data_IF_111697116665
#
_entry.id   IF_111697116665
#
_cell.length_a   1.000
_cell.length_b   1.000
_cell.length_c   1.000
_cell.angle_alpha   90.00
_cell.angle_beta   90.00
_cell.angle_gamma   90.00
#
_symmetry.space_group_name_H-M   'P 1'
#
loop_
_entity.id
_entity.type
_entity.pdbx_description
1 polymer ?
#
# COMPACT_ATOMS: atom_id res chain seq x y z
N UNK A 1 -7.12 -13.85 3.69
CA UNK A 1 -7.70 -12.90 4.51
C UNK A 1 -7.69 -13.26 6.17
N UNK A 2 -7.47 -14.67 6.14
CA UNK A 2 -7.67 -15.76 7.32
C UNK A 2 -6.61 -15.38 8.11
N UNK A 3 -5.03 -15.40 7.61
CA UNK A 3 -3.88 -15.41 7.83
C UNK A 3 -3.34 -13.79 8.43
N UNK A 4 -4.17 -13.12 7.66
CA UNK A 4 -3.91 -11.44 7.97
C UNK A 4 -4.48 -11.03 9.04
N UNK A 5 -5.56 -11.25 9.62
CA UNK A 5 -6.68 -10.86 10.29
C UNK A 5 -7.24 -9.47 9.71
N UNK A 6 -7.58 -9.47 8.34
CA UNK A 6 -7.90 -8.14 7.79
C UNK A 6 -9.22 -8.05 8.20
N UNK A 7 -9.90 -7.14 8.41
CA UNK A 7 -11.68 -6.92 8.11
C UNK A 7 -12.16 -7.16 6.62
N UNK A 8 -13.00 -8.39 6.26
CA UNK A 8 -13.92 -9.16 5.96
C UNK A 8 -14.07 -7.93 4.48
N UNK A 9 -14.31 -6.38 4.87
CA UNK A 9 -14.76 -5.53 3.70
C UNK A 9 -13.34 -5.20 2.56
N UNK A 10 -12.25 -5.77 3.08
CA UNK A 10 -11.38 -5.85 2.52
C UNK A 10 -10.55 -6.54 1.10
N UNK A 11 -11.83 -7.49 1.40
CA UNK A 11 -11.75 -8.80 -0.03
C UNK A 11 -10.99 -8.00 -1.42
N UNK A 12 -11.70 -6.81 -2.07
CA UNK A 12 -11.81 -6.50 -3.21
C UNK A 12 -10.15 -6.39 -3.30
N UNK A 13 -9.72 -5.43 -2.78
CA UNK A 13 -8.50 -5.11 -2.54
C UNK A 13 -7.44 -5.88 -2.24
N UNK A 14 -7.96 -7.38 -1.57
CA UNK A 14 -6.91 -8.68 -1.88
C UNK A 14 -7.07 -8.87 -2.74
N UNK A 15 -8.43 -8.91 -3.44
CA UNK A 15 -8.30 -10.14 -4.92
C UNK A 15 -7.28 -9.43 -5.24
N UNK A 16 -7.76 -7.67 -5.88
CA UNK A 16 -6.70 -7.08 -6.62
C UNK A 16 -4.81 -7.34 -6.94
N UNK A 17 -4.70 -7.36 -5.34
CA UNK A 17 -3.34 -7.38 -5.38
C UNK A 17 -3.18 -8.75 -5.42
N UNK A 18 -3.78 -9.96 -5.05
CA UNK A 18 -3.48 -11.53 -5.51
C UNK A 18 -3.55 -11.68 -7.36
N UNK A 19 -4.55 -11.10 -8.41
CA UNK A 19 -4.45 -11.19 -9.74
C UNK A 19 -3.47 -10.19 -10.64
N UNK A 20 -2.98 -8.98 -9.54
CA UNK A 20 -1.76 -8.38 -10.19
C UNK A 20 -0.43 -9.09 -9.83
N UNK A 21 -0.52 -9.54 -8.55
CA UNK A 21 0.92 -10.53 -8.46
C UNK A 21 1.14 -11.56 -9.35
N UNK A 22 -0.43 -12.35 -9.64
CA UNK A 22 -0.37 -13.49 -10.48
C UNK A 22 -0.13 -12.68 -11.87
N UNK A 23 -0.28 -11.98 -12.74
CA UNK A 23 0.52 -11.48 -13.63
C UNK A 23 1.74 -11.00 -13.56
N UNK A 24 2.69 -10.90 -12.53
CA UNK A 24 3.58 -10.85 -12.47
C UNK A 24 4.81 -12.21 -12.09
N UNK A 25 3.94 -13.46 -12.00
CA UNK A 25 4.76 -14.87 -11.52
C UNK A 25 4.19 -15.64 -12.73
N UNK A 26 5.56 -16.17 -12.84
CA UNK A 26 5.36 -17.51 -14.03
C UNK A 26 3.76 -18.40 -13.55
N UNK A 27 3.21 -19.12 -14.54
CA UNK A 27 1.82 -19.57 -14.31
C UNK A 27 2.16 -21.23 -15.04
N UNK A 28 1.37 -21.80 -14.50
CA UNK A 28 1.67 -23.58 -15.51
C UNK A 28 0.23 -23.20 -16.74
N UNK A 29 -0.13 -21.80 -16.41
CA UNK A 29 -1.16 -22.38 -17.59
C UNK A 29 -0.23 -22.55 -19.36
N UNK A 30 -1.39 -23.46 -19.68
CA UNK A 30 -0.81 -24.18 -21.13
C UNK A 30 -0.25 -23.27 -21.99
N UNK A 31 -1.10 -22.48 -22.22
CA UNK A 31 -1.12 -21.70 -23.68
C UNK A 31 0.64 -20.76 -23.05
N UNK A 32 0.67 -19.95 -21.91
CA UNK A 32 2.15 -19.33 -21.67
C UNK A 32 3.18 -20.10 -21.54
N UNK A 33 3.26 -21.36 -21.66
CA UNK A 33 4.84 -22.26 -21.59
C UNK A 33 5.34 -21.73 -20.37
N UNK A 34 4.50 -21.69 -19.22
CA UNK A 34 5.59 -21.20 -17.68
C UNK A 34 6.21 -19.99 -17.61
N UNK A 35 5.56 -19.27 -18.72
CA UNK A 35 6.59 -17.47 -18.75
C UNK A 35 5.33 -16.67 -17.42
N UNK A 36 5.67 -15.70 -17.26
CA UNK A 36 5.31 -14.83 -16.83
C UNK A 36 4.12 -13.93 -18.08
N UNK A 37 3.18 -13.58 -17.68
CA UNK A 37 1.68 -13.16 -18.05
C UNK A 37 1.57 -11.80 -18.80
N UNK A 38 3.22 -10.98 -17.87
CA UNK A 38 3.27 -9.48 -18.08
C UNK A 38 4.22 -9.58 -19.27
N UNK A 39 5.34 -10.46 -19.37
CA UNK A 39 6.21 -10.56 -20.13
C UNK A 39 6.03 -10.41 -21.85
N UNK A 40 4.76 -11.30 -22.31
CA UNK A 40 4.69 -11.09 -23.64
C UNK A 40 3.64 -10.17 -24.09
N UNK A 41 3.34 -9.58 -23.11
CA UNK A 41 2.37 -8.14 -23.30
C UNK A 41 3.12 -6.94 -23.38
N UNK A 42 4.06 -6.35 -22.14
CA UNK A 42 5.02 -5.45 -22.37
C UNK A 42 6.00 -5.91 -23.04
N UNK A 43 6.56 -6.99 -23.43
CA UNK A 43 7.96 -7.31 -23.71
C UNK A 43 9.37 -7.17 -22.51
N UNK A 44 8.38 -6.69 -21.27
CA UNK A 44 9.55 -6.14 -20.45
C UNK A 44 9.91 -7.33 -19.21
N UNK A 45 10.65 -7.59 -18.97
CA UNK A 45 10.81 -8.18 -17.11
C UNK A 45 10.27 -8.09 -16.43
N UNK A 46 8.88 -8.50 -16.09
CA UNK A 46 8.08 -8.33 -14.74
C UNK A 46 9.04 -8.40 -13.57
N UNK A 47 9.10 -6.83 -12.58
CA UNK A 47 9.25 -6.88 -11.55
C UNK A 47 8.20 -7.13 -10.30
N UNK A 48 8.63 -8.04 -9.56
CA UNK A 48 7.97 -8.74 -8.48
C UNK A 48 8.53 -7.95 -6.83
N UNK A 49 9.69 -7.45 -6.89
CA UNK A 49 9.87 -6.52 -5.79
C UNK A 49 9.58 -6.02 -5.13
N UNK A 50 8.25 -4.91 -5.86
CA UNK A 50 7.12 -3.88 -5.32
C UNK A 50 6.12 -4.98 -4.14
N UNK A 51 5.68 -5.98 -4.52
CA UNK A 51 5.21 -7.06 -3.67
C UNK A 51 5.93 -7.71 -2.90
N UNK A 52 7.13 -8.02 -2.77
CA UNK A 52 7.77 -9.04 -1.55
C UNK A 52 7.66 -7.97 -0.53
N UNK A 53 8.15 -6.89 -0.61
CA UNK A 53 8.85 -5.75 0.36
C UNK A 53 7.81 -5.76 1.36
N UNK A 54 6.69 -5.70 1.24
CA UNK A 54 5.60 -6.21 2.70
C UNK A 54 4.21 -6.56 2.04
N UNK A 55 3.95 -7.78 3.10
CA UNK A 55 3.13 -8.94 2.90
C UNK A 55 1.26 -7.74 2.99
N UNK A 56 0.57 -7.80 2.07
CA UNK A 56 -0.72 -7.53 2.64
C UNK A 56 -1.04 -7.81 3.79
N UNK A 57 -1.79 -6.34 3.89
CA UNK A 57 -2.31 -5.95 5.37
C UNK A 57 -1.31 -5.97 6.47
N UNK A 58 -0.02 -5.75 6.13
CA UNK A 58 1.35 -5.59 7.29
C UNK A 58 1.04 -4.51 8.00
N UNK A 59 1.30 -4.64 9.08
CA UNK A 59 1.43 -3.09 9.78
C UNK A 59 2.54 -2.31 9.86
N UNK A 60 2.61 -1.18 9.41
CA UNK A 60 3.50 -0.79 9.30
C UNK A 60 3.13 1.46 9.89
N UNK A 61 4.36 1.47 9.85
CA UNK A 61 4.59 3.14 10.33
C UNK A 61 4.73 3.94 9.21
N UNK A 62 3.73 5.15 8.93
CA UNK A 62 4.32 6.01 7.55
C UNK A 62 4.44 7.36 7.99
N UNK A 63 4.76 8.16 7.61
CA UNK A 63 4.98 9.77 8.18
C UNK A 63 3.96 10.55 7.74
N UNK A 64 3.10 11.34 9.02
CA UNK A 64 2.25 12.29 8.90
C UNK A 64 2.11 13.32 8.44
N UNK A 65 2.25 13.54 7.31
CA UNK A 65 3.19 15.66 7.13
C UNK A 65 2.31 16.61 7.58
N UNK A 66 1.00 16.30 8.22
CA UNK A 66 0.28 17.85 8.63
C UNK A 66 0.76 17.65 10.37
N UNK A 67 1.33 16.86 10.45
CA UNK A 67 1.75 16.95 12.37
C UNK A 67 3.06 17.49 12.22
N UNK A 68 3.04 18.67 13.31
CA UNK A 68 4.28 19.54 13.75
C UNK A 68 4.84 19.04 14.86
N UNK A 69 5.91 19.27 15.11
CA UNK A 69 7.07 18.82 16.31
C UNK A 69 6.63 19.74 17.04
N UNK A 70 6.44 18.92 18.28
CA UNK A 70 6.81 17.89 19.16
C UNK A 70 6.43 16.60 19.01
N UNK A 71 5.22 16.90 17.98
CA UNK A 71 4.25 15.48 18.20
C UNK A 71 4.81 14.33 17.14
N UNK A 72 4.65 12.96 17.31
CA UNK A 72 5.02 11.96 16.77
C UNK A 72 4.32 11.91 14.76
N UNK A 73 5.58 12.12 14.05
CA UNK A 73 5.03 12.21 12.98
C UNK A 73 4.45 10.98 12.23
N UNK A 74 4.74 9.91 12.69
CA UNK A 74 5.07 8.46 12.96
C UNK A 74 3.24 8.00 13.04
N UNK A 75 2.76 7.59 12.27
CA UNK A 75 1.26 7.21 12.34
C UNK A 75 0.98 5.61 12.03
N UNK A 76 0.41 4.87 12.88
CA UNK A 76 -0.13 3.44 12.87
C UNK A 76 -1.09 3.49 11.48
N UNK A 77 -0.33 2.40 10.69
CA UNK A 77 -1.22 2.16 9.01
C UNK A 77 -1.12 0.46 8.78
N UNK A 78 -1.98 0.03 7.62
CA UNK A 78 -1.51 -1.23 7.10
C UNK A 78 -1.34 -1.27 5.58
N UNK A 79 -0.36 -1.93 5.26
CA UNK A 79 -0.15 -1.67 3.74
C UNK A 79 -0.83 -2.38 2.83
N UNK A 80 -1.39 -2.14 1.52
CA UNK A 80 -2.52 -2.64 0.86
C UNK A 80 -1.55 -3.41 -0.37
N UNK A 81 -0.49 -2.68 -0.89
CA UNK A 81 0.23 -3.21 -1.99
C UNK A 81 1.18 -1.98 -2.93
N UNK A 82 1.53 -2.29 -3.83
CA UNK A 82 2.44 -1.12 -4.33
C UNK A 82 1.39 -0.11 -4.80
N UNK A 83 1.84 0.99 -5.40
CA UNK A 83 0.71 2.35 -5.93
C UNK A 83 1.30 1.95 -7.60
N UNK A 84 1.07 1.25 -8.38
CA UNK A 84 1.53 0.42 -9.90
C UNK A 84 1.05 2.42 -10.71
N UNK A 85 0.05 3.02 -10.32
CA UNK A 85 -0.20 3.55 -11.30
C UNK A 85 -0.40 5.26 -11.02
N UNK A 86 0.13 5.28 -10.01
CA UNK A 86 0.41 5.97 -9.01
C UNK A 86 1.43 6.86 -8.14
N UNK A 87 2.72 7.73 -8.80
CA UNK A 87 3.28 8.16 -8.20
C UNK A 87 4.96 7.79 -8.92
N UNK A 88 5.45 7.29 -7.91
CA UNK A 88 7.49 7.16 -8.18
C UNK A 88 7.32 6.01 -8.01
N UNK A 89 8.19 4.95 -8.73
CA UNK A 89 8.42 3.52 -8.28
C UNK A 89 8.51 2.61 -6.87
N UNK A 90 8.52 3.79 -6.46
CA UNK A 90 8.35 2.83 -4.84
C UNK A 90 7.20 3.59 -3.82
N UNK A 91 6.26 4.23 -4.15
CA UNK A 91 5.23 4.24 -3.48
C UNK A 91 4.22 3.27 -2.94
N UNK A 92 3.61 3.19 -2.11
CA UNK A 92 2.55 1.80 -1.81
C UNK A 92 1.61 2.63 -0.74
N UNK A 93 0.43 2.16 -1.34
CA UNK A 93 -0.84 2.41 -0.76
C UNK A 93 -0.96 1.68 1.11
N UNK A 94 -1.60 2.99 1.51
CA UNK A 94 -1.49 2.57 3.11
C UNK A 94 -2.76 2.86 3.52
N UNK A 95 -3.70 2.00 4.42
CA UNK A 95 -5.13 1.90 4.72
C UNK A 95 -4.73 2.76 5.94
N UNK A 96 -5.47 4.20 6.61
CA UNK A 96 -5.70 4.76 7.74
C UNK A 96 -6.70 4.37 8.23
N UNK A 97 -6.65 4.70 9.79
CA UNK A 97 -7.60 3.94 10.68
C UNK A 97 -8.79 4.73 10.47
N UNK A 98 -9.19 5.55 9.33
CA UNK A 98 -10.73 6.50 9.49
C UNK A 98 -10.96 5.70 7.74
N UNK A 99 -10.15 4.38 7.66
CA UNK A 99 -11.02 3.79 6.03
C UNK A 99 -10.42 4.63 4.70
N UNK A 100 -9.80 5.85 4.66
CA UNK A 100 -8.66 6.57 3.60
C UNK A 100 -7.63 5.60 3.30
N UNK A 101 -7.34 5.89 1.76
CA UNK A 101 -6.16 5.19 1.45
C UNK A 101 -5.17 6.23 1.39
N UNK A 102 -4.15 6.32 2.08
CA UNK A 102 -2.37 6.88 0.90
C UNK A 102 -1.47 6.69 0.63
N UNK A 103 -1.10 7.50 -0.06
CA UNK A 103 0.16 6.99 -0.85
C UNK A 103 1.44 7.46 -0.28
N UNK A 104 1.83 6.45 0.04
CA UNK A 104 3.47 6.89 0.72
C UNK A 104 4.55 6.30 0.08
N UNK A 105 5.99 6.71 0.33
CA UNK A 105 7.76 6.28 -0.47
C UNK A 105 7.92 5.62 0.83
N UNK A 106 8.10 6.35 1.92
CA UNK A 106 8.70 5.53 3.23
C UNK A 106 7.89 5.13 4.27
N UNK A 107 7.85 3.79 4.19
CA UNK A 107 7.26 3.14 5.23
C UNK A 107 8.18 2.23 6.21
N UNK A 108 7.86 2.06 7.44
CA UNK A 108 8.37 1.37 8.67
C UNK A 108 7.81 0.43 8.82
N UNK A 109 8.42 -1.36 8.91
CA UNK A 109 7.46 -2.61 9.76
C UNK A 109 7.53 -2.18 10.68
N UNK A 110 6.44 -2.48 11.24
CA UNK A 110 6.44 -2.73 12.92
C UNK A 110 7.65 -3.93 13.68
N UNK A 111 8.49 -3.27 14.57
CA UNK A 111 8.85 -4.25 15.18
C UNK A 111 8.41 -5.41 15.94
N UNK A 112 8.81 -6.70 16.02
CA UNK A 112 7.76 -7.77 16.75
C UNK A 112 8.05 -7.01 18.15
N UNK A 113 8.39 -6.79 18.43
CA UNK A 113 8.52 -6.14 20.13
C UNK A 113 7.26 -5.23 20.55
N UNK A 114 7.29 -4.24 19.24
CA UNK A 114 5.99 -3.23 19.35
C UNK A 114 5.21 -3.98 18.67
N UNK A 115 4.54 -5.27 17.81
CA UNK A 115 3.51 -5.81 17.80
C UNK A 115 3.35 -7.40 19.07
N UNK A 116 4.17 -7.08 19.87
CA UNK A 116 3.22 -7.90 20.49
C UNK A 116 2.76 -6.93 22.01
N UNK A 117 3.20 -5.75 22.49
CA UNK A 117 2.28 -5.39 23.38
C UNK A 117 1.91 -4.28 23.50
N UNK A 118 3.17 -3.14 22.73
CA UNK A 118 2.41 -1.85 22.84
C UNK A 118 0.95 -1.26 22.00
N UNK A 119 1.20 -1.46 20.70
CA UNK A 119 0.21 -1.33 19.86
C UNK A 119 -0.99 -2.43 19.95
N UNK A 120 -0.69 -3.19 20.56
CA UNK A 120 -2.37 -4.51 20.59
C UNK A 120 -3.52 -3.27 20.46
N UNK A 121 -3.53 -2.50 21.42
CA UNK A 121 -4.83 -1.77 22.11
C UNK A 121 -5.69 -1.10 20.39
N UNK A 122 -4.25 -0.17 19.80
CA UNK A 122 -4.68 0.51 18.92
C UNK A 122 -4.49 0.20 17.63
N UNK A 123 -4.05 -1.19 16.97
CA UNK A 123 -4.69 -1.87 16.28
C UNK A 123 -6.31 -2.91 16.15
N UNK A 124 -6.83 -2.93 17.37
CA UNK A 124 -7.71 -3.53 17.71
C UNK A 124 -8.56 -2.45 17.26
N UNK A 125 -8.16 -1.20 17.92
CA UNK A 125 -8.92 0.38 17.67
C UNK A 125 -9.29 0.38 15.83
N UNK A 126 -7.97 0.42 15.52
CA UNK A 126 -7.99 0.61 13.62
C UNK A 126 -8.68 -0.41 13.14
N UNK A 127 -8.75 -1.87 13.40
CA UNK A 127 -9.73 -2.88 12.57
C UNK A 127 -11.12 -2.44 13.14
N UNK A 128 -11.84 -2.34 14.27
CA UNK A 128 -12.81 -2.09 14.74
C UNK A 128 -13.21 -0.58 14.21
N UNK A 129 -12.47 0.33 14.08
CA UNK A 129 -12.86 1.43 12.86
C UNK A 129 -13.25 1.10 11.34
N UNK A 130 -12.29 0.26 10.94
CA UNK A 130 -12.64 0.32 9.37
C UNK A 130 -13.76 -1.06 9.70
N UNK A 131 -14.22 -1.67 10.33
CA UNK A 131 -15.31 -2.08 10.40
C UNK A 131 -16.37 -1.85 10.43
N UNK A 132 -16.61 -0.71 11.55
CA UNK A 132 -17.65 0.16 10.67
C UNK A 132 -17.91 0.93 10.01
N UNK A 133 -16.95 1.76 9.36
CA UNK A 133 -17.32 2.20 7.87
C UNK A 133 -17.99 1.27 6.94
N UNK A 134 -19.17 1.58 7.09
CA UNK A 134 -20.30 0.21 6.75
C UNK A 134 -20.57 1.46 5.52
N UNK A 135 -20.56 0.67 4.09
CA UNK A 135 -21.24 0.80 2.87
C UNK A 135 -20.65 2.05 1.66
N UNK A 136 -19.20 2.60 2.84
CA UNK A 136 -18.52 3.81 1.53
C UNK A 136 -17.27 2.38 1.03
N UNK A 137 -16.83 2.77 0.07
CA UNK A 137 -16.29 2.00 -0.97
C UNK A 137 -15.36 3.06 0.01
N UNK A 138 -13.90 2.63 -0.51
CA UNK A 138 -12.19 3.33 -0.09
C UNK A 138 -12.48 4.47 -0.60
N UNK A 139 -12.26 5.42 -0.25
CA UNK A 139 -11.81 7.09 0.15
C UNK A 139 -10.66 6.95 0.04
N UNK A 140 -9.96 7.28 -1.54
CA UNK A 140 -8.94 7.38 -1.78
C UNK A 140 -8.52 9.03 -1.65
N UNK A 141 -7.53 9.46 -0.91
CA UNK A 141 -7.11 10.82 -0.32
C UNK A 141 -6.98 11.55 -2.06
N UNK A 142 -7.11 12.55 -2.65
CA UNK A 142 -6.69 13.45 -3.84
C UNK A 142 -5.12 13.24 -4.05
N UNK A 143 -4.46 12.57 -4.99
CA UNK A 143 -3.20 12.55 -4.91
C UNK A 143 -2.82 14.15 -5.61
N UNK A 144 -3.57 14.69 -6.05
CA UNK A 144 -3.06 16.03 -6.00
C UNK A 144 -2.95 17.06 -4.77
N UNK A 145 -3.61 16.47 -4.13
CA UNK A 145 -3.58 17.36 -2.83
C UNK A 145 -2.83 16.24 -1.09
N UNK A 146 -1.98 15.21 -1.65
CA UNK A 146 -1.12 14.64 -1.08
C UNK A 146 0.62 15.46 -0.82
N UNK A 147 0.87 16.39 0.21
CA UNK A 147 2.05 17.55 -0.09
C UNK A 147 3.05 16.40 -0.13
N UNK A 148 3.27 15.21 0.16
CA UNK A 148 4.56 14.36 -0.28
C UNK A 148 4.64 14.05 -1.95
N UNK A 149 3.47 13.74 -2.62
CA UNK A 149 3.66 14.05 -3.91
C UNK A 149 3.85 15.03 -4.79
N UNK A 150 2.99 16.17 -4.08
CA UNK A 150 2.91 17.44 -4.85
C UNK A 150 4.58 18.26 -5.06
N UNK A 151 5.72 17.84 -4.25
CA UNK A 151 7.10 18.05 -3.96
C UNK A 151 7.57 17.57 -4.86
N UNK A 152 7.18 16.31 -5.58
CA UNK A 152 8.09 15.22 -6.46
C UNK A 152 7.29 15.49 -8.01
N UNK A 153 6.10 15.65 -8.05
CA UNK A 153 5.45 15.94 -9.21
C UNK A 153 6.42 17.78 -9.69
N UNK A 154 6.19 18.21 -8.78
CA UNK A 154 7.03 19.91 -9.11
C UNK A 154 8.67 19.59 -9.59
N UNK A 155 9.09 19.03 -8.80
CA UNK A 155 11.02 18.61 -9.25
C UNK A 155 10.83 17.88 -10.34
N UNK A 156 9.94 17.14 -10.90
CA UNK A 156 9.60 16.20 -11.94
C UNK A 156 9.35 17.35 -13.48
N UNK A 157 8.87 18.36 -13.11
CA UNK A 157 8.41 19.17 -14.55
C UNK A 157 9.56 20.15 -14.50
N UNK A 158 10.27 20.43 -13.28
CA UNK A 158 11.39 21.22 -13.36
C UNK A 158 12.62 20.58 -14.17
N UNK A 159 12.89 19.73 -13.97
CA UNK A 159 13.74 18.86 -14.95
C UNK A 159 13.37 18.43 -16.11
N UNK A 160 12.31 18.42 -16.49
CA UNK A 160 11.88 18.67 -17.91
C UNK A 160 11.71 19.21 -18.61
N UNK A 161 12.14 20.91 -18.00
CA UNK A 161 12.38 22.13 -19.07
C UNK A 161 13.49 22.92 -18.81
N UNK A 162 14.56 21.97 -18.26
CA UNK A 162 15.70 22.45 -18.35
C UNK A 162 16.93 21.59 -19.58
#
# INVERSE_FOLDING_TARGET
>A
MVRSKAPKRLWDNCLERVAYARSLTANAINWLDRQVPETPLSGETADIAPFAEFKWYKWVLFRYTSVTYPDDTMVLGCALGPAIDIGPAMTRMVLKANGKVVYRSTLRPLSPDKMANETMKEREKFNASIERLLGDLFKYEDFAKDPELESLGTSLFELLRA
#
